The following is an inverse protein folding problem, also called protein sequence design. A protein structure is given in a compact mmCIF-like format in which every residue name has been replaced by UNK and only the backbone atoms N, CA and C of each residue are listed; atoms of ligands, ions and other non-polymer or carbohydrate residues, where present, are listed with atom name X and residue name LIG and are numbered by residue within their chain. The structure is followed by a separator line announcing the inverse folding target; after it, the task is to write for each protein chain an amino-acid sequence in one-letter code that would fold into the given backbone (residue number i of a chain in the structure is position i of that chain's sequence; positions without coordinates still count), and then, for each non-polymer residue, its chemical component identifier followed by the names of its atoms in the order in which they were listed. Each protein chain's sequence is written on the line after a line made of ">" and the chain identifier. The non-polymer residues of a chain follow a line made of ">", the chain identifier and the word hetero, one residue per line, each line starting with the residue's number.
data_IF_874825793243
#
_entry.id   IF_874825793243
#
_cell.length_a   1.000
_cell.length_b   1.000
_cell.length_c   1.000
_cell.angle_alpha   90.00
_cell.angle_beta   90.00
_cell.angle_gamma   90.00
#
_symmetry.space_group_name_H-M   'P 1'
#
loop_
_entity.id
_entity.type
_entity.pdbx_description
1 polymer ?
#
# COMPACT_ATOMS: atom_id res chain seq x y z
N UNK A 1 -4.67 38.24 19.21
CA UNK A 1 -5.42 36.89 19.46
C UNK A 1 -6.89 36.73 18.99
N UNK A 2 -6.21 35.55 17.61
CA UNK A 2 -6.82 35.80 16.35
C UNK A 2 -7.32 34.71 16.74
N UNK A 3 -8.95 34.16 17.11
CA UNK A 3 -10.15 33.59 17.11
C UNK A 3 -10.03 32.56 15.92
N UNK A 4 -9.48 31.45 15.75
CA UNK A 4 -9.53 30.77 14.03
C UNK A 4 -11.19 30.38 14.02
N UNK A 5 -11.76 31.17 13.23
CA UNK A 5 -13.13 30.91 12.50
C UNK A 5 -13.06 29.49 11.62
N UNK A 6 -14.07 28.67 11.86
CA UNK A 6 -14.78 27.40 11.67
C UNK A 6 -14.52 27.33 9.94
N UNK A 7 -13.81 26.45 9.06
CA UNK A 7 -13.74 26.54 8.13
C UNK A 7 -14.49 25.72 7.29
N UNK A 8 -14.68 24.58 7.59
CA UNK A 8 -15.62 23.92 6.78
C UNK A 8 -16.71 23.06 7.16
N UNK A 9 -17.62 22.48 7.04
CA UNK A 9 -18.45 21.29 7.35
C UNK A 9 -19.04 19.93 7.13
N UNK A 10 -17.98 18.67 7.77
CA UNK A 10 -18.32 17.55 7.30
C UNK A 10 -19.90 16.98 7.37
N UNK A 11 -19.71 16.45 6.29
CA UNK A 11 -21.26 15.80 6.05
C UNK A 11 -21.89 14.24 6.58
N UNK A 12 -21.24 14.36 7.58
CA UNK A 12 -21.89 13.42 8.57
C UNK A 12 -21.28 13.74 10.14
N UNK A 13 -22.24 13.09 11.18
CA UNK A 13 -21.79 13.40 12.75
C UNK A 13 -20.60 12.85 13.18
N UNK A 14 -20.14 13.34 13.80
CA UNK A 14 -18.75 13.39 14.28
C UNK A 14 -19.00 13.38 15.85
N UNK A 15 -18.33 11.89 16.58
CA UNK A 15 -18.65 12.19 18.24
C UNK A 15 -17.74 12.97 19.27
N UNK A 16 -18.33 13.61 19.97
CA UNK A 16 -17.91 14.69 20.74
C UNK A 16 -16.52 14.66 21.51
N UNK A 17 -16.09 13.11 21.37
CA UNK A 17 -14.55 13.54 21.68
C UNK A 17 -13.62 13.62 20.74
N UNK A 18 -13.64 13.86 19.73
CA UNK A 18 -12.94 14.33 18.41
C UNK A 18 -12.86 16.01 18.30
N UNK A 19 -14.02 16.33 19.21
CA UNK A 19 -14.06 17.85 19.48
C UNK A 19 -12.60 18.52 19.69
N UNK A 20 -11.75 18.29 20.92
CA UNK A 20 -10.92 18.88 21.44
C UNK A 20 -9.89 18.52 20.44
N UNK A 21 -9.78 17.77 19.15
CA UNK A 21 -8.90 17.43 18.03
C UNK A 21 -9.06 18.03 17.06
N UNK A 22 -10.46 18.38 16.50
CA UNK A 22 -11.08 19.15 15.13
C UNK A 22 -10.70 20.67 15.70
N UNK A 23 -11.23 20.97 16.89
CA UNK A 23 -11.21 22.37 17.05
C UNK A 23 -9.98 23.00 17.79
N UNK A 24 -9.26 22.76 17.59
CA UNK A 24 -7.88 23.11 18.04
C UNK A 24 -8.03 24.53 17.74
N UNK A 25 -7.94 26.08 18.92
CA UNK A 25 -7.85 27.11 18.43
C UNK A 25 -9.45 27.73 18.54
N UNK A 26 -10.15 27.20 18.23
CA UNK A 26 -11.66 27.93 18.19
C UNK A 26 -12.31 27.62 19.53
N UNK A 27 -12.08 29.05 20.38
CA UNK A 27 -13.33 29.21 21.97
C UNK A 27 -14.69 29.18 21.58
N UNK A 28 -15.34 28.47 21.10
CA UNK A 28 -16.80 28.22 21.12
C UNK A 28 -17.44 26.67 21.41
N UNK A 29 -17.38 26.88 22.70
CA UNK A 29 -18.28 25.59 23.01
C UNK A 29 -18.94 24.93 22.63
N UNK A 30 -20.35 25.96 22.22
CA UNK A 30 -21.51 25.68 21.45
C UNK A 30 -21.73 25.12 19.89
N UNK A 31 -20.30 25.03 19.30
CA UNK A 31 -20.21 24.76 17.96
C UNK A 31 -20.09 22.74 18.24
N UNK A 32 -21.50 22.65 16.88
CA UNK A 32 -21.23 21.20 16.52
C UNK A 32 -20.25 20.81 16.44
N UNK A 33 -19.67 19.67 16.95
CA UNK A 33 -18.23 18.76 16.24
C UNK A 33 -17.96 18.33 14.78
N UNK A 34 -19.18 18.71 14.15
CA UNK A 34 -19.17 18.61 12.72
C UNK A 34 -18.55 20.03 11.79
N UNK A 35 -18.17 20.75 12.60
CA UNK A 35 -17.30 21.88 12.06
C UNK A 35 -15.84 21.86 12.75
N UNK A 36 -15.15 21.87 11.30
CA UNK A 36 -13.54 21.29 11.55
C UNK A 36 -12.90 23.01 11.57
N UNK A 37 -11.39 23.12 12.06
CA UNK A 37 -10.76 23.99 12.14
C UNK A 37 -10.15 23.79 10.57
N UNK A 38 -9.14 25.00 10.31
CA UNK A 38 -8.13 24.90 8.94
C UNK A 38 -7.00 23.94 9.20
N UNK A 39 -6.55 23.69 10.48
CA UNK A 39 -5.68 23.10 10.29
C UNK A 39 -6.24 21.24 10.12
N UNK A 40 -7.53 21.04 11.07
CA UNK A 40 -8.10 19.63 10.99
C UNK A 40 -8.39 19.70 9.38
N UNK A 41 -9.16 20.15 8.68
CA UNK A 41 -8.77 19.98 7.25
C UNK A 41 -7.74 19.51 6.11
N UNK A 42 -6.91 20.33 7.05
CA UNK A 42 -5.44 20.17 6.27
C UNK A 42 -5.12 18.19 6.83
N UNK A 43 -5.42 18.03 7.93
CA UNK A 43 -5.01 16.59 8.11
C UNK A 43 -5.61 15.78 7.25
N UNK A 44 -7.15 15.84 6.72
CA UNK A 44 -7.94 15.63 6.30
C UNK A 44 -7.70 15.07 4.81
N UNK A 45 -7.20 16.19 4.18
CA UNK A 45 -6.66 15.99 2.64
C UNK A 45 -5.52 15.69 2.90
N UNK A 46 -4.35 15.51 3.41
CA UNK A 46 -3.18 14.83 3.84
C UNK A 46 -3.81 13.20 4.17
N UNK A 47 -4.17 13.17 4.95
CA UNK A 47 -4.59 11.71 5.41
C UNK A 47 -5.73 10.82 4.06
N UNK A 48 -6.87 11.76 3.45
CA UNK A 48 -7.12 11.08 2.52
C UNK A 48 -6.55 11.23 0.87
N UNK A 49 -6.00 11.94 0.70
CA UNK A 49 -5.35 11.76 -0.78
C UNK A 49 -4.13 11.39 -1.17
N UNK A 50 -3.78 10.31 -0.01
CA UNK A 50 -2.31 9.32 -0.09
C UNK A 50 -2.67 8.38 -1.20
N UNK A 51 -4.25 7.63 -1.06
CA UNK A 51 -4.37 6.96 -2.12
C UNK A 51 -4.93 7.31 -3.36
N UNK A 52 -5.01 8.71 -3.68
CA UNK A 52 -5.07 9.51 -5.03
C UNK A 52 -3.59 9.34 -5.51
N UNK A 53 -2.83 9.86 -4.81
CA UNK A 53 -1.16 9.70 -5.62
C UNK A 53 -0.80 8.75 -5.45
N UNK A 54 -1.19 7.59 -4.76
CA UNK A 54 -0.39 6.32 -5.46
C UNK A 54 -0.98 6.37 -7.03
N UNK A 55 -1.94 6.29 -7.37
CA UNK A 55 -2.94 6.30 -8.83
C UNK A 55 -2.61 6.48 -9.40
N UNK A 56 -1.61 8.13 -9.22
CA UNK A 56 -1.73 8.63 -10.08
C UNK A 56 0.06 8.82 -10.68
N UNK A 57 0.42 8.36 -9.39
CA UNK A 57 1.98 8.59 -9.47
C UNK A 57 2.78 7.30 -9.79
N UNK A 58 2.14 6.56 -9.22
CA UNK A 58 2.37 5.07 -8.82
C UNK A 58 2.90 4.75 -7.40
N UNK A 59 3.24 3.49 -7.34
CA UNK A 59 3.49 2.92 -6.02
C UNK A 59 4.62 3.77 -5.11
N UNK A 60 5.94 4.23 -6.29
CA UNK A 60 7.12 4.97 -5.62
C UNK A 60 6.96 6.56 -5.43
N UNK A 61 5.74 7.00 -5.03
CA UNK A 61 5.51 8.12 -4.87
C UNK A 61 6.15 9.12 -3.78
N UNK A 62 6.93 10.26 -3.45
CA UNK A 62 7.44 10.59 -2.24
C UNK A 62 6.45 11.70 -1.20
N UNK A 63 4.86 11.44 -1.82
CA UNK A 63 3.68 11.63 -0.99
C UNK A 63 4.01 10.71 -0.05
N UNK A 64 4.08 9.35 -0.05
CA UNK A 64 4.47 8.30 0.83
C UNK A 64 5.27 8.50 2.06
N UNK A 65 5.61 9.93 2.69
CA UNK A 65 6.41 10.11 3.70
C UNK A 65 5.92 10.10 5.14
N UNK A 66 4.19 9.91 4.92
CA UNK A 66 3.30 9.73 6.04
C UNK A 66 3.52 8.20 5.95
N UNK A 67 3.54 6.93 5.59
CA UNK A 67 4.00 5.99 5.60
C UNK A 67 5.52 5.58 6.26
N UNK A 68 6.16 6.53 5.72
CA UNK A 68 7.61 6.30 6.49
C UNK A 68 7.77 6.82 7.68
N UNK A 69 6.32 7.67 8.52
CA UNK A 69 6.39 8.46 9.40
C UNK A 69 5.76 7.30 10.23
N UNK A 70 4.85 6.54 9.41
CA UNK A 70 3.95 5.25 10.81
C UNK A 70 4.75 4.26 10.35
N UNK A 71 5.71 3.86 9.70
CA UNK A 71 6.36 2.54 9.83
C UNK A 71 7.41 3.29 10.61
N UNK A 72 7.75 4.17 10.92
CA UNK A 72 8.92 4.95 11.62
C UNK A 72 8.22 4.86 13.37
N UNK A 73 7.02 4.71 13.52
CA UNK A 73 6.27 4.59 14.71
C UNK A 73 6.00 2.77 15.23
N UNK A 74 5.47 2.66 14.05
CA UNK A 74 5.53 0.85 14.37
C UNK A 74 6.86 0.05 14.21
N UNK A 75 7.96 0.44 13.48
CA UNK A 75 8.93 -0.05 12.92
C UNK A 75 10.26 0.55 14.02
N UNK A 76 9.76 1.19 14.73
CA UNK A 76 10.82 1.21 15.76
C UNK A 76 11.50 0.14 16.44
N UNK A 77 10.66 -1.28 16.43
CA UNK A 77 11.16 -2.20 16.86
C UNK A 77 11.44 -3.53 15.99
N UNK A 78 11.47 -2.50 14.49
CA UNK A 78 12.44 -3.41 12.97
C UNK A 78 13.35 -2.84 12.90
N UNK A 79 13.91 -1.60 13.30
CA UNK A 79 14.66 -0.54 12.39
C UNK A 79 16.52 -1.31 13.54
N UNK A 80 15.99 -2.52 14.21
CA UNK A 80 17.99 -2.74 14.90
C UNK A 80 18.24 -3.85 13.39
N UNK A 81 19.66 -3.50 13.07
CA UNK A 81 19.94 -4.23 12.14
C UNK A 81 19.93 -5.64 12.15
N UNK A 82 18.97 -6.63 11.75
CA UNK A 82 19.09 -8.13 12.05
C UNK A 82 20.61 -8.21 11.97
N UNK A 83 21.10 -9.15 13.00
CA UNK A 83 21.91 -9.63 13.72
C UNK A 83 22.39 -10.60 12.50
N UNK A 84 23.70 -10.16 11.53
CA UNK A 84 24.13 -10.43 10.52
C UNK A 84 24.48 -12.33 10.84
N UNK A 85 25.19 -12.42 11.56
CA UNK A 85 25.00 -13.76 12.12
C UNK A 85 24.29 -14.87 12.31
N UNK A 86 23.06 -13.93 12.80
CA UNK A 86 22.06 -14.72 13.09
C UNK A 86 21.22 -14.83 12.11
N UNK A 87 21.08 -14.27 10.92
CA UNK A 87 20.54 -14.45 9.47
C UNK A 87 21.09 -15.90 9.19
N UNK A 88 22.56 -15.44 8.90
CA UNK A 88 23.29 -16.44 8.05
C UNK A 88 23.37 -17.64 8.65
N UNK A 89 23.14 -17.91 10.10
CA UNK A 89 22.83 -19.10 10.90
C UNK A 89 21.30 -19.49 10.61
N UNK A 90 20.05 -18.90 10.93
CA UNK A 90 18.69 -19.63 10.09
C UNK A 90 18.85 -20.06 8.44
N UNK A 91 19.52 -19.43 7.38
CA UNK A 91 19.69 -19.34 6.22
C UNK A 91 19.99 -21.28 6.11
N UNK A 92 21.68 -20.46 7.18
CA UNK A 92 22.22 -22.61 7.04
C UNK A 92 21.34 -23.53 7.38
N UNK A 93 20.69 -23.34 8.42
CA UNK A 93 19.76 -24.09 9.36
C UNK A 93 18.43 -24.40 7.79
N UNK A 94 17.78 -23.59 7.71
CA UNK A 94 16.62 -23.68 6.58
C UNK A 94 17.20 -24.25 4.84
N UNK A 95 18.43 -24.56 4.93
CA UNK A 95 19.22 -24.96 3.47
C UNK A 95 19.52 -26.68 3.67
N UNK A 96 19.86 -26.72 5.42
CA UNK A 96 20.51 -28.44 5.75
C UNK A 96 19.26 -29.50 5.71
N UNK A 97 17.80 -28.46 5.81
CA UNK A 97 16.71 -29.42 5.77
C UNK A 97 16.47 -29.86 3.90
N UNK A 98 16.85 -28.94 3.05
CA UNK A 98 16.15 -28.81 1.63
C UNK A 98 17.18 -29.90 1.10
N UNK A 99 16.06 -31.18 0.65
CA UNK A 99 16.52 -32.42 -0.54
C UNK A 99 16.48 -31.86 -1.59
N UNK A 100 17.75 -32.26 -2.27
CA UNK A 100 17.24 -31.79 -4.18
C UNK A 100 16.04 -33.01 -4.85
N UNK A 101 15.43 -31.88 -5.30
CA UNK A 101 13.84 -32.54 -5.86
C UNK A 101 14.99 -32.62 -7.38
N UNK A 102 14.53 -33.03 -8.25
CA UNK A 102 15.18 -33.36 -9.90
C UNK A 102 14.23 -33.43 -10.75
N UNK A 103 13.67 -31.78 -10.72
CA UNK A 103 12.20 -31.13 -11.47
C UNK A 103 12.28 -31.72 -13.24
N UNK A 104 13.10 -32.86 -13.79
CA UNK A 104 13.67 -33.63 -14.74
C UNK A 104 13.17 -35.03 -14.80
N UNK A 105 12.58 -35.67 -13.36
CA UNK A 105 13.26 -36.95 -13.86
C UNK A 105 11.94 -37.61 -14.37
N UNK A 106 10.65 -37.06 -14.57
CA UNK A 106 9.80 -37.54 -15.53
C UNK A 106 9.25 -36.80 -16.50
N UNK A 107 10.36 -35.89 -16.94
CA UNK A 107 9.97 -34.92 -18.52
C UNK A 107 9.30 -35.36 -19.40
N UNK A 108 10.25 -36.62 -20.03
CA UNK A 108 9.59 -37.44 -21.04
C UNK A 108 8.34 -37.84 -20.78
N UNK A 109 8.09 -38.49 -19.62
CA UNK A 109 6.57 -38.69 -19.37
C UNK A 109 5.78 -37.70 -19.59
N UNK A 110 5.92 -36.46 -18.72
CA UNK A 110 4.49 -35.81 -18.58
C UNK A 110 4.88 -35.09 -20.41
N UNK A 111 5.80 -35.11 -20.48
CA UNK A 111 5.80 -34.41 -22.30
C UNK A 111 4.78 -35.95 -23.10
N UNK A 112 4.85 -36.61 -23.26
CA UNK A 112 4.41 -37.75 -24.23
C UNK A 112 2.98 -38.31 -23.58
N UNK A 113 2.51 -37.44 -22.28
CA UNK A 113 1.50 -37.70 -22.22
C UNK A 113 0.05 -36.83 -23.00
N UNK A 114 0.58 -35.87 -22.86
CA UNK A 114 -0.15 -35.04 -23.85
C UNK A 114 -0.05 -34.74 -25.42
N UNK A 115 -0.50 -34.12 -26.10
CA UNK A 115 -0.22 -33.35 -27.51
C UNK A 115 0.62 -32.15 -26.87
N UNK A 116 1.45 -31.55 -28.21
CA UNK A 116 1.91 -30.57 -28.34
C UNK A 116 0.96 -29.78 -29.04
N UNK A 117 0.83 -28.68 -28.28
CA UNK A 117 0.21 -27.28 -28.65
C UNK A 117 0.49 -26.55 -29.75
N UNK A 118 0.36 -26.99 -30.59
CA UNK A 118 1.05 -26.11 -31.61
C UNK A 118 -0.05 -24.93 -32.31
N UNK A 119 -1.10 -25.03 -31.57
CA UNK A 119 -2.37 -23.87 -32.39
C UNK A 119 -1.61 -22.51 -32.70
N UNK A 120 -1.18 -22.34 -32.17
CA UNK A 120 -0.23 -20.62 -32.23
C UNK A 120 0.72 -20.84 -33.62
N UNK A 121 0.95 -22.14 -33.86
CA UNK A 121 2.23 -22.21 -35.12
C UNK A 121 1.81 -21.56 -36.78
N UNK A 122 0.56 -21.64 -36.89
CA UNK A 122 0.11 -21.06 -37.77
C UNK A 122 -1.48 -20.16 -38.09
N UNK A 123 -0.85 -19.34 -37.38
CA UNK A 123 -1.90 -17.92 -37.37
C UNK A 123 -2.03 -17.61 -39.02
N UNK A 124 -3.22 -18.04 -39.48
CA UNK A 124 -3.16 -17.18 -40.66
C UNK A 124 -3.26 -16.12 -41.12
N UNK A 125 -2.34 -15.04 -41.15
CA UNK A 125 -2.43 -14.11 -41.64
C UNK A 125 -2.98 -14.01 -43.18
N UNK A 126 -4.44 -14.05 -43.66
CA UNK A 126 -4.72 -14.01 -44.81
C UNK A 126 -5.46 -12.28 -44.61
N UNK A 127 -4.32 -11.09 -45.44
CA UNK A 127 -4.72 -10.60 -45.36
C UNK A 127 -6.43 -10.05 -46.74
N UNK A 128 -7.37 -9.92 -45.87
CA UNK A 128 -8.72 -9.42 -46.24
C UNK A 128 -8.65 -8.20 -46.56
N UNK A 129 -8.28 -7.80 -48.26
CA UNK A 129 -8.52 -6.34 -48.55
C UNK A 129 -7.69 -6.19 -49.66
N UNK A 130 -8.58 -7.01 -50.53
CA UNK A 130 -8.50 -6.51 -51.84
C UNK A 130 -9.49 -6.93 -52.88
N UNK A 131 -10.42 -6.82 -52.73
CA UNK A 131 -11.59 -6.48 -53.37
C UNK A 131 -13.05 -5.45 -52.65
#
# INVERSE_FOLDING_TARGET
>A
MTVLTPQAKVPFPLTLRFKPMLQQGIELLSLDASWVSSASWYFLNVFGLRSMYSLILGQDNGADQSRIMQEQMSGAAMAMPADTNKAFKAEWEALELTDHQWALENVEDDLMSKDLDLSGMFSKDLPTGIF
#
